data_IF_417625446857
#
_entry.id   IF_417625446857
#
_cell.length_a   1.000
_cell.length_b   1.000
_cell.length_c   1.000
_cell.angle_alpha   90.00
_cell.angle_beta   90.00
_cell.angle_gamma   90.00
#
_symmetry.space_group_name_H-M   'P 1'
#
loop_
_entity.id
_entity.type
_entity.pdbx_description
1 polymer ?
#
# COMPACT_ATOMS: atom_id res chain seq x y z
N UNK A 1 -39.87 -28.10 -10.86
CA UNK A 1 -39.69 -27.57 -9.30
C UNK A 1 -40.84 -27.07 -8.64
N UNK A 2 -40.63 -27.72 -7.49
CA UNK A 2 -42.79 -27.10 -6.83
C UNK A 2 -43.29 -26.15 -7.09
N UNK A 3 -43.85 -25.16 -7.16
CA UNK A 3 -44.62 -23.77 -7.70
C UNK A 3 -44.20 -23.30 -6.26
N UNK A 4 -44.33 -24.03 -4.53
CA UNK A 4 -44.53 -23.86 -3.52
C UNK A 4 -43.10 -23.21 -3.23
N UNK A 5 -42.12 -24.48 -3.51
CA UNK A 5 -40.56 -23.70 -3.36
C UNK A 5 -40.19 -22.59 -3.82
N UNK A 6 -40.69 -21.97 -5.12
CA UNK A 6 -40.52 -21.26 -5.89
C UNK A 6 -41.34 -19.93 -5.00
N UNK A 7 -42.48 -20.11 -4.79
CA UNK A 7 -43.36 -19.07 -3.65
C UNK A 7 -42.28 -18.48 -2.34
N UNK A 8 -42.08 -20.10 -1.78
CA UNK A 8 -41.25 -19.56 -0.93
C UNK A 8 -40.15 -19.19 -0.61
N UNK A 9 -39.40 -19.58 -2.34
CA UNK A 9 -38.01 -18.62 -2.30
C UNK A 9 -37.98 -17.45 -2.52
N UNK A 10 -39.07 -16.84 -3.15
CA UNK A 10 -39.37 -15.04 -3.60
C UNK A 10 -40.02 -14.34 -1.83
N UNK A 11 -40.32 -15.44 -1.46
CA UNK A 11 -40.96 -14.63 -0.24
C UNK A 11 -39.86 -14.35 0.59
N UNK A 12 -38.71 -15.27 0.87
CA UNK A 12 -37.55 -15.17 1.46
C UNK A 12 -36.65 -14.37 1.42
N UNK A 13 -36.32 -14.23 0.17
CA UNK A 13 -35.39 -13.03 -0.94
C UNK A 13 -36.31 -11.68 -0.30
N UNK A 14 -37.89 -11.56 0.08
CA UNK A 14 -38.89 -10.07 -0.25
C UNK A 14 -38.65 -9.82 1.12
N UNK A 15 -38.11 -11.10 2.15
CA UNK A 15 -38.08 -10.72 3.71
C UNK A 15 -36.71 -10.50 3.84
N UNK A 16 -35.77 -10.92 3.15
CA UNK A 16 -34.34 -11.02 3.21
C UNK A 16 -34.40 -9.02 3.20
N UNK A 17 -34.56 -8.75 1.81
CA UNK A 17 -34.29 -7.65 1.08
C UNK A 17 -35.34 -6.35 2.44
N UNK A 18 -36.45 -6.77 2.77
CA UNK A 18 -37.18 -5.74 4.05
C UNK A 18 -35.93 -5.79 5.27
N UNK A 19 -35.83 -6.92 5.80
CA UNK A 19 -34.71 -6.74 7.00
C UNK A 19 -33.70 -5.78 6.58
N UNK A 20 -32.96 -5.50 5.37
CA UNK A 20 -31.66 -5.39 4.70
C UNK A 20 -32.09 -3.29 4.83
N UNK A 21 -33.26 -3.43 4.57
CA UNK A 21 -33.53 -1.89 4.38
C UNK A 21 -34.10 -1.17 5.74
N UNK A 22 -34.41 -1.59 6.39
CA UNK A 22 -34.35 -1.81 7.90
C UNK A 22 -33.41 -1.64 8.76
N UNK A 23 -32.32 -2.74 8.23
CA UNK A 23 -30.67 -2.07 9.31
C UNK A 23 -29.66 -1.14 9.52
N UNK A 24 -29.38 -0.42 10.33
CA UNK A 24 -28.68 0.31 10.13
C UNK A 24 -27.24 -0.15 9.46
N UNK A 25 -25.86 0.83 9.56
CA UNK A 25 -24.96 0.39 8.63
C UNK A 25 -24.04 -0.77 9.67
N UNK A 26 -23.66 -0.52 10.82
CA UNK A 26 -23.33 -1.31 11.69
C UNK A 26 -23.61 -2.58 12.16
N UNK A 27 -25.29 -2.43 12.44
CA UNK A 27 -26.10 -3.83 11.84
C UNK A 27 -25.53 -4.71 10.70
N UNK A 28 -25.63 -4.15 9.11
CA UNK A 28 -25.51 -5.07 8.15
C UNK A 28 -23.98 -5.34 8.42
N UNK A 29 -22.72 -5.16 8.71
CA UNK A 29 -21.68 -5.69 8.96
C UNK A 29 -22.32 -6.28 10.02
N UNK A 30 -22.51 -6.68 11.05
CA UNK A 30 -22.88 -7.12 12.52
C UNK A 30 -23.26 -8.78 11.86
N UNK A 31 -24.90 -8.45 11.16
CA UNK A 31 -25.55 -9.49 10.94
C UNK A 31 -25.17 -10.37 9.46
N UNK A 32 -25.17 -9.30 8.39
CA UNK A 32 -24.48 -10.13 7.14
C UNK A 32 -22.95 -10.02 6.91
N UNK A 33 -22.10 -9.66 7.55
CA UNK A 33 -20.83 -9.22 7.20
C UNK A 33 -19.89 -10.59 7.33
N UNK A 34 -20.45 -11.60 8.83
CA UNK A 34 -19.76 -12.28 9.72
C UNK A 34 -19.82 -13.62 8.84
N UNK A 35 -19.63 -13.56 7.53
CA UNK A 35 -19.82 -15.15 6.86
C UNK A 35 -21.13 -15.42 6.30
N UNK A 36 -22.29 -14.91 6.56
CA UNK A 36 -23.73 -15.59 5.86
C UNK A 36 -23.93 -14.94 4.61
N UNK A 37 -23.33 -14.29 4.12
CA UNK A 37 -23.00 -14.30 2.70
C UNK A 37 -22.08 -14.89 2.20
N UNK A 38 -21.50 -15.06 2.60
CA UNK A 38 -20.20 -15.71 2.02
C UNK A 38 -20.30 -17.20 1.71
N UNK A 39 -21.34 -17.85 2.82
CA UNK A 39 -21.83 -19.29 2.78
C UNK A 39 -22.83 -19.46 1.88
N UNK A 40 -23.84 -18.80 1.61
CA UNK A 40 -24.79 -18.25 0.74
C UNK A 40 -24.34 -18.52 -0.71
N UNK A 41 -23.19 -17.65 -1.33
CA UNK A 41 -22.69 -17.28 -2.15
C UNK A 41 -21.82 -18.36 -2.51
N UNK A 42 -20.97 -19.65 -1.87
CA UNK A 42 -20.72 -20.29 -2.10
C UNK A 42 -21.40 -21.89 -2.07
N UNK A 43 -22.81 -21.53 -1.51
CA UNK A 43 -23.57 -22.77 -2.05
C UNK A 43 -24.12 -22.81 -3.04
N UNK A 44 -24.37 -21.35 -3.94
CA UNK A 44 -24.50 -21.34 -5.55
C UNK A 44 -23.50 -22.24 -6.57
N UNK A 45 -22.34 -22.26 -6.36
CA UNK A 45 -21.82 -22.92 -6.86
C UNK A 45 -20.36 -23.77 -6.38
N UNK A 46 -19.68 -24.73 -5.88
CA UNK A 46 -18.18 -25.38 -5.65
C UNK A 46 -17.54 -25.40 -7.04
N UNK A 47 -16.01 -25.30 -6.48
CA UNK A 47 -15.24 -25.10 -7.30
C UNK A 47 -15.01 -26.15 -8.27
N UNK A 48 -14.30 -26.58 -9.06
CA UNK A 48 -13.95 -28.00 -9.81
C UNK A 48 -12.87 -29.08 -9.00
N UNK A 49 -13.29 -29.62 -8.68
CA UNK A 49 -12.30 -30.82 -7.76
C UNK A 49 -11.80 -31.95 -9.16
N UNK A 50 -12.64 -32.27 -9.90
CA UNK A 50 -12.26 -33.52 -10.74
C UNK A 50 -11.09 -32.33 -12.07
N UNK A 51 -9.81 -33.07 -11.83
CA UNK A 51 -9.10 -32.78 -12.38
C UNK A 51 -9.11 -33.31 -14.23
N UNK A 52 -9.77 -34.63 -14.31
CA UNK A 52 -10.22 -35.09 -15.47
C UNK A 52 -10.92 -33.72 -16.69
N UNK A 53 -11.55 -33.43 -15.89
CA UNK A 53 -12.80 -32.66 -16.30
C UNK A 53 -12.55 -31.69 -17.39
N UNK A 54 -12.38 -30.82 -18.82
CA UNK A 54 -11.97 -29.71 -19.20
C UNK A 54 -12.82 -28.61 -18.68
N UNK A 55 -12.40 -27.39 -18.74
CA UNK A 55 -13.11 -26.12 -18.06
C UNK A 55 -14.57 -25.91 -19.04
N UNK A 56 -14.23 -26.30 -20.28
CA UNK A 56 -15.60 -25.90 -20.76
C UNK A 56 -16.39 -26.92 -20.62
N UNK A 57 -16.45 -27.99 -20.30
CA UNK A 57 -17.25 -29.06 -19.88
C UNK A 57 -17.86 -28.55 -18.44
N UNK A 58 -16.92 -28.32 -17.94
CA UNK A 58 -16.82 -28.18 -16.42
C UNK A 58 -18.02 -26.33 -16.34
N UNK A 59 -17.79 -25.59 -17.13
CA UNK A 59 -18.65 -24.15 -17.36
C UNK A 59 -20.32 -24.82 -17.78
N UNK A 60 -20.00 -25.67 -18.80
CA UNK A 60 -21.62 -26.04 -19.51
C UNK A 60 -22.16 -26.67 -18.42
N UNK A 61 -22.05 -27.58 -17.79
CA UNK A 61 -22.46 -28.15 -16.70
C UNK A 61 -23.08 -27.90 -15.52
N UNK A 62 -22.61 -26.48 -15.10
CA UNK A 62 -22.50 -25.48 -13.89
C UNK A 62 -23.22 -23.99 -14.78
N UNK A 63 -23.59 -24.19 -16.09
CA UNK A 63 -24.06 -22.85 -16.64
C UNK A 63 -24.59 -22.13 -15.70
N UNK A 64 -25.83 -22.92 -15.05
CA UNK A 64 -26.98 -22.15 -14.89
C UNK A 64 -26.52 -21.56 -13.42
N UNK A 65 -25.71 -22.02 -12.82
CA UNK A 65 -25.69 -21.75 -11.06
C UNK A 65 -24.13 -20.59 -11.33
N UNK A 66 -23.50 -21.05 -12.60
CA UNK A 66 -22.17 -19.69 -12.95
C UNK A 66 -23.09 -18.58 -13.37
N UNK A 67 -24.26 -18.65 -14.33
CA UNK A 67 -25.20 -17.53 -15.02
C UNK A 67 -25.72 -16.62 -13.50
N UNK A 68 -26.39 -17.53 -12.57
CA UNK A 68 -26.72 -16.71 -11.29
C UNK A 68 -25.80 -15.53 -10.88
N UNK A 69 -24.15 -16.23 -10.46
CA UNK A 69 -23.29 -15.47 -10.02
C UNK A 69 -22.81 -14.68 -10.93
N UNK A 70 -22.88 -14.65 -12.15
CA UNK A 70 -22.27 -13.46 -12.96
C UNK A 70 -23.79 -12.49 -13.04
N UNK A 71 -24.73 -12.65 -12.78
CA UNK A 71 -25.89 -11.56 -12.62
C UNK A 71 -25.40 -11.32 -11.08
N UNK A 72 -25.32 -11.60 -9.97
CA UNK A 72 -24.86 -10.94 -8.78
C UNK A 72 -23.82 -9.89 -8.91
N UNK A 73 -23.22 -10.81 -9.09
CA UNK A 73 -21.47 -9.40 -9.92
C UNK A 73 -22.16 -8.11 -10.86
N UNK A 74 -22.93 -8.86 -11.79
CA UNK A 74 -23.16 -7.48 -12.51
C UNK A 74 -24.24 -6.80 -11.85
N UNK A 75 -24.82 -7.07 -11.34
CA UNK A 75 -25.85 -6.21 -10.17
C UNK A 75 -25.24 -5.43 -9.42
N UNK A 76 -23.57 -6.02 -8.60
CA UNK A 76 -23.01 -5.88 -7.64
C UNK A 76 -21.96 -4.53 -8.23
N UNK A 77 -21.74 -4.49 -9.51
CA UNK A 77 -21.18 -3.81 -10.50
C UNK A 77 -21.70 -2.33 -10.99
N UNK A 78 -23.14 -2.47 -11.06
CA UNK A 78 -24.01 -1.36 -11.51
C UNK A 78 -24.18 -0.41 -9.96
N UNK A 79 -24.51 -1.13 -9.06
CA UNK A 79 -25.21 -0.79 -8.22
C UNK A 79 -23.98 0.03 -6.80
N UNK A 80 -23.03 -0.58 -7.06
CA UNK A 80 -22.17 -0.44 -6.05
C UNK A 80 -20.98 0.82 -6.51
N UNK A 81 -20.95 0.88 -7.97
CA UNK A 81 -20.07 1.84 -8.40
C UNK A 81 -20.74 3.42 -9.09
N UNK A 82 -20.40 3.98 -8.36
CA UNK A 82 -21.23 5.40 -8.86
C UNK A 82 -20.40 6.22 -9.78
N UNK A 83 -20.57 6.80 -10.75
CA UNK A 83 -20.00 8.09 -11.65
C UNK A 83 -19.86 8.82 -11.26
N UNK A 84 -19.02 9.96 -11.20
CA UNK A 84 -19.05 11.04 -11.23
C UNK A 84 -18.29 12.07 -11.80
N UNK A 85 -18.32 13.11 -11.64
CA UNK A 85 -17.48 14.33 -12.52
C UNK A 85 -16.72 14.71 -11.52
N UNK A 86 -15.18 14.26 -12.11
CA UNK A 86 -14.14 15.48 -11.86
C UNK A 86 -13.00 15.90 -12.35
N UNK A 87 -13.13 17.37 -12.27
CA UNK A 87 -12.56 17.99 -13.30
C UNK A 87 -13.05 18.17 -15.22
N UNK A 88 -14.21 17.77 -14.92
CA UNK A 88 -14.99 17.29 -16.30
C UNK A 88 -14.73 16.37 -17.10
N UNK A 89 -14.16 15.19 -15.94
CA UNK A 89 -13.99 13.89 -16.79
C UNK A 89 -14.82 13.35 -15.92
N UNK A 90 -15.62 12.12 -16.66
CA UNK A 90 -16.81 11.05 -16.02
C UNK A 90 -15.51 10.35 -15.62
N UNK A 91 -15.67 9.81 -14.15
CA UNK A 91 -15.17 8.42 -13.21
C UNK A 91 -15.91 8.22 -12.76
N UNK A 92 -15.05 6.57 -12.35
CA UNK A 92 -16.41 5.54 -11.32
C UNK A 92 -15.47 6.04 -10.43
N UNK A 93 -16.43 5.94 -9.09
CA UNK A 93 -15.54 5.37 -7.74
C UNK A 93 -16.52 4.05 -6.97
N UNK A 94 -15.81 3.33 -6.49
CA UNK A 94 -16.57 2.07 -6.16
C UNK A 94 -15.94 1.96 -4.97
N UNK A 95 -16.84 1.42 -3.81
CA UNK A 95 -16.15 1.25 -2.82
C UNK A 95 -15.30 -0.21 -3.08
N UNK A 96 -13.87 -0.05 -1.97
CA UNK A 96 -12.99 -1.04 -2.01
C UNK A 96 -13.61 -2.01 -1.06
N UNK A 97 -13.49 -3.52 -1.10
CA UNK A 97 -13.92 -4.60 -0.27
C UNK A 97 -13.46 -4.65 0.76
N UNK A 98 -11.92 -3.77 0.98
CA UNK A 98 -11.12 -4.12 2.21
C UNK A 98 -11.78 -2.40 2.96
N UNK A 99 -12.47 -2.13 4.52
CA UNK A 99 -12.78 -1.09 5.08
C UNK A 99 -11.94 -1.03 6.41
N UNK A 100 -10.34 -0.70 6.49
CA UNK A 100 -10.04 -0.93 7.51
C UNK A 100 -9.78 0.31 8.40
N UNK A 101 -11.00 1.23 8.28
CA UNK A 101 -11.01 2.43 8.88
C UNK A 101 -12.46 2.95 9.37
N UNK A 102 -12.57 3.00 10.68
CA UNK A 102 -14.17 2.85 11.00
C UNK A 102 -15.07 4.40 10.67
N UNK A 103 -13.91 5.19 10.45
CA UNK A 103 -14.50 6.81 10.34
C UNK A 103 -14.38 7.26 9.09
N UNK A 104 -13.63 5.98 7.74
CA UNK A 104 -13.90 6.71 6.44
C UNK A 104 -14.04 5.51 5.82
N UNK A 105 -14.19 6.15 4.42
CA UNK A 105 -14.93 5.09 3.61
C UNK A 105 -13.46 5.00 2.11
N UNK A 106 -13.10 3.48 2.10
CA UNK A 106 -12.16 3.16 1.26
C UNK A 106 -13.12 3.12 -0.08
N UNK A 107 -12.32 2.95 -1.43
CA UNK A 107 -12.76 3.13 -2.82
C UNK A 107 -11.59 2.49 -3.51
N UNK A 108 -12.08 2.48 -4.75
CA UNK A 108 -11.53 3.02 -6.12
C UNK A 108 -12.08 4.12 -6.82
N UNK A 109 -10.89 5.00 -7.92
CA UNK A 109 -11.16 5.61 -8.33
C UNK A 109 -10.82 5.59 -9.44
N UNK A 110 -11.47 5.32 -10.85
CA UNK A 110 -10.84 5.63 -12.16
C UNK A 110 -11.46 5.54 -13.17
N UNK A 111 -11.76 5.39 -14.40
CA UNK A 111 -12.24 5.17 -15.75
C UNK A 111 -13.26 4.52 -15.89
N UNK A 112 -12.70 3.10 -15.23
CA UNK A 112 -13.79 1.71 -15.10
C UNK A 112 -13.79 1.47 -13.67
N UNK A 113 -15.05 0.63 -13.64
CA UNK A 113 -15.51 0.26 -12.12
C UNK A 113 -14.59 -0.76 -11.59
N UNK A 114 -14.59 -0.24 -10.23
CA UNK A 114 -13.48 -1.30 -9.28
C UNK A 114 -12.28 -1.18 -10.14
N UNK A 115 -11.54 -0.30 -10.61
CA UNK A 115 -10.40 0.34 -11.52
C UNK A 115 -9.56 1.44 -10.97
N UNK A 116 -8.53 1.76 -10.78
CA UNK A 116 -7.86 2.48 -10.72
C UNK A 116 -6.93 2.31 -9.05
N UNK A 117 -7.86 4.14 -8.86
CA UNK A 117 -6.40 4.49 -7.79
C UNK A 117 -7.29 4.26 -6.27
N UNK A 118 -6.77 3.53 -5.44
CA UNK A 118 -7.33 3.36 -3.81
C UNK A 118 -7.24 4.62 -3.16
N UNK A 119 -8.47 5.17 -2.90
CA UNK A 119 -8.52 6.20 -2.06
C UNK A 119 -9.07 5.83 -0.74
N UNK A 120 -9.07 7.03 0.11
CA UNK A 120 -9.68 7.10 1.44
C UNK A 120 -10.28 8.57 2.00
N UNK A 121 -11.82 8.37 2.37
CA UNK A 121 -12.32 9.64 2.68
C UNK A 121 -12.35 9.85 4.32
N UNK A 122 -11.53 10.10 4.92
CA UNK A 122 -11.92 10.07 6.49
C UNK A 122 -11.92 11.85 6.14
N UNK A 123 -12.53 12.01 7.34
CA UNK A 123 -12.72 13.53 8.31
C UNK A 123 -13.00 14.64 7.09
N UNK A 124 -13.68 14.69 6.19
CA UNK A 124 -13.50 15.52 5.01
C UNK A 124 -12.53 15.35 4.46
N UNK A 125 -11.13 15.14 4.56
CA UNK A 125 -10.33 14.67 3.76
C UNK A 125 -10.04 13.90 2.63
N UNK A 126 -9.73 13.91 1.41
CA UNK A 126 -9.59 12.90 0.20
C UNK A 126 -7.99 13.00 0.16
N UNK A 127 -7.67 11.47 0.45
CA UNK A 127 -6.07 10.66 0.56
C UNK A 127 -6.58 9.77 -0.46
N UNK A 128 -5.07 9.37 -1.03
CA UNK A 128 -4.76 8.37 -2.08
C UNK A 128 -3.90 7.32 -1.63
N UNK A 129 -3.73 5.99 -1.84
CA UNK A 129 -3.07 4.93 -1.04
C UNK A 129 -1.83 4.98 -2.14
N UNK A 130 -0.85 5.34 -1.66
CA UNK A 130 0.71 4.71 -2.34
C UNK A 130 0.91 3.44 -2.22
N UNK A 131 1.61 2.60 -2.72
CA UNK A 131 2.15 1.54 -2.37
C UNK A 131 3.32 1.54 -1.38
N UNK A 132 2.87 0.83 -0.39
CA UNK A 132 4.27 1.17 0.59
C UNK A 132 5.39 0.09 0.40
N UNK A 133 4.55 -0.91 -0.13
CA UNK A 133 5.68 -2.19 -0.55
C UNK A 133 5.53 -2.55 -2.19
N UNK A 134 6.23 -3.67 -2.03
CA UNK A 134 5.63 -4.41 -3.70
C UNK A 134 4.94 -5.39 -3.35
N UNK A 135 3.49 -5.28 -3.77
CA UNK A 135 2.85 -6.25 -3.82
C UNK A 135 2.69 -7.52 -4.85
N UNK A 136 3.47 -8.33 -4.64
CA UNK A 136 3.08 -9.60 -5.41
C UNK A 136 1.78 -10.10 -5.77
N UNK A 137 1.54 -10.63 -6.91
CA UNK A 137 -0.01 -10.91 -7.28
C UNK A 137 -0.16 -11.96 -6.59
N UNK A 138 -1.35 -12.32 -5.76
CA UNK A 138 -2.04 -13.07 -5.14
C UNK A 138 -1.75 -13.04 -3.60
N UNK A 139 -0.74 -11.75 -2.88
CA UNK A 139 -0.88 -11.47 -1.56
C UNK A 139 -2.05 -10.65 -1.57
N UNK A 140 -2.47 -10.93 -0.29
CA UNK A 140 -3.54 -10.12 0.69
C UNK A 140 -3.33 -8.74 0.74
N UNK A 141 -3.56 -7.68 0.87
CA UNK A 141 -3.49 -6.78 0.65
C UNK A 141 -3.76 -6.24 2.13
N UNK A 142 -2.68 -5.44 3.35
CA UNK A 142 -2.77 -5.02 4.64
C UNK A 142 -2.96 -3.80 4.60
N UNK A 143 -3.66 -2.99 6.06
CA UNK A 143 -3.48 -1.79 6.72
C UNK A 143 -1.97 -1.39 6.60
N UNK A 144 -0.77 -1.45 6.40
CA UNK A 144 0.31 -1.14 6.31
C UNK A 144 1.19 -1.17 5.33
N UNK A 145 0.32 -2.00 4.24
CA UNK A 145 0.84 -2.16 2.82
C UNK A 145 0.42 -0.80 2.02
N UNK A 146 -0.45 -0.11 2.32
CA UNK A 146 -1.31 1.30 1.86
C UNK A 146 -0.76 1.95 2.47
N UNK A 147 -0.18 3.30 1.96
CA UNK A 147 0.40 4.85 2.53
C UNK A 147 -0.79 5.88 2.15
N UNK A 148 -1.47 6.26 3.06
CA UNK A 148 -2.45 7.29 2.15
C UNK A 148 -2.00 8.54 2.12
N UNK A 149 -1.94 9.36 1.22
CA UNK A 149 -1.25 10.82 1.02
C UNK A 149 -2.68 11.80 1.05
N UNK A 150 -2.60 12.78 2.05
CA UNK A 150 -3.38 13.88 1.43
C UNK A 150 -3.27 14.37 0.47
N UNK A 151 -4.41 14.51 -0.31
CA UNK A 151 -4.89 15.45 -2.00
C UNK A 151 -3.74 16.61 -1.73
N UNK A 152 -4.41 17.65 -0.65
CA UNK A 152 -4.56 18.72 -0.83
C UNK A 152 -3.07 19.32 -0.58
N UNK A 153 -2.54 18.07 1.05
CA UNK A 153 -1.15 17.99 1.41
C UNK A 153 -0.13 18.24 0.35
N UNK A 154 -0.59 16.70 -1.01
CA UNK A 154 0.50 16.88 -1.85
C UNK A 154 0.69 18.01 -3.08
N UNK A 155 -0.33 18.95 -3.19
CA UNK A 155 -0.44 19.72 -3.48
C UNK A 155 0.43 21.16 -3.50
N UNK A 156 0.42 21.18 -2.18
CA UNK A 156 1.05 22.23 -0.87
C UNK A 156 2.75 21.33 -0.61
N UNK A 157 2.75 20.65 -1.38
CA UNK A 157 4.18 20.23 -0.69
C UNK A 157 5.18 21.61 -1.18
N UNK A 158 6.12 21.63 -0.17
CA UNK A 158 7.12 23.05 0.38
C UNK A 158 8.09 22.84 -1.10
N UNK A 159 8.36 24.27 -1.71
CA UNK A 159 9.09 24.09 -2.59
C UNK A 159 10.36 23.72 -2.31
N UNK A 160 11.08 23.43 -1.51
CA UNK A 160 12.25 22.66 -1.24
C UNK A 160 12.11 20.78 -1.65
N UNK A 161 11.26 20.49 -2.10
CA UNK A 161 11.16 19.11 -2.91
C UNK A 161 10.87 19.31 -4.21
N UNK A 162 12.42 19.30 -4.74
CA UNK A 162 12.37 19.14 -6.20
C UNK A 162 11.71 17.90 -7.12
N UNK A 163 10.70 18.17 -7.56
CA UNK A 163 9.57 17.21 -8.20
C UNK A 163 10.09 17.43 -9.21
N UNK A 164 10.36 16.58 -10.46
CA UNK A 164 10.55 17.02 -11.96
C UNK A 164 9.23 17.77 -12.33
N UNK A 165 9.84 19.12 -13.37
CA UNK A 165 8.14 19.77 -13.57
C UNK A 165 7.94 18.77 -15.01
N UNK A 166 8.35 18.19 -15.76
CA UNK A 166 7.96 17.40 -16.88
C UNK A 166 7.66 15.98 -15.89
N UNK A 167 6.34 15.55 -17.14
CA UNK A 167 6.44 13.90 -17.03
C UNK A 167 7.28 12.94 -17.51
N UNK A 168 8.02 13.48 -18.37
CA UNK A 168 9.97 12.44 -19.04
C UNK A 168 10.55 12.44 -18.05
N UNK A 169 10.77 13.51 -17.09
CA UNK A 169 12.11 12.94 -16.32
C UNK A 169 11.24 12.23 -15.05
N UNK A 170 10.10 12.80 -14.49
CA UNK A 170 9.61 11.85 -13.73
C UNK A 170 9.73 10.00 -13.95
N UNK A 171 9.39 9.75 -15.61
CA UNK A 171 10.03 8.21 -15.77
C UNK A 171 11.18 7.94 -15.61
N UNK A 172 12.27 9.08 -16.09
CA UNK A 172 13.63 9.19 -16.14
C UNK A 172 14.08 8.39 -14.39
N UNK A 173 13.50 9.01 -13.88
CA UNK A 173 13.82 8.45 -12.32
C UNK A 173 14.00 7.36 -12.01
N UNK A 174 12.65 6.64 -12.67
CA UNK A 174 12.50 5.21 -12.21
C UNK A 174 13.51 4.37 -12.98
N UNK A 175 13.63 4.44 -13.96
CA UNK A 175 14.70 3.42 -15.09
C UNK A 175 16.15 4.11 -14.96
N UNK A 176 16.40 4.99 -14.12
CA UNK A 176 17.40 5.56 -13.21
C UNK A 176 17.93 4.33 -12.08
N UNK A 177 17.09 4.29 -11.27
CA UNK A 177 17.30 3.21 -9.91
C UNK A 177 17.25 1.86 -10.89
N UNK A 178 16.12 1.67 -11.50
CA UNK A 178 16.32 -0.02 -12.26
C UNK A 178 17.91 -0.19 -13.09
N UNK A 179 18.50 0.93 -14.07
CA UNK A 179 19.61 0.60 -14.66
C UNK A 179 20.79 0.34 -13.65
N UNK A 180 20.64 1.15 -12.26
CA UNK A 180 21.58 0.90 -11.00
C UNK A 180 21.52 -0.42 -10.48
N UNK A 181 20.52 -1.18 -10.56
CA UNK A 181 19.95 -2.54 -10.21
C UNK A 181 20.63 -3.52 -11.06
N UNK A 182 20.02 -2.51 -12.49
CA UNK A 182 20.19 -4.67 -13.46
C UNK A 182 22.09 -4.31 -14.17
N UNK A 183 22.76 -2.72 -14.07
CA UNK A 183 24.05 -2.93 -13.76
C UNK A 183 24.94 -4.18 -12.38
N UNK A 184 24.07 -3.89 -11.67
CA UNK A 184 24.43 -5.08 -10.29
C UNK A 184 25.29 -3.76 -9.34
N UNK A 185 25.29 -2.91 -9.48
CA UNK A 185 26.26 -1.49 -8.88
C UNK A 185 25.68 -2.02 -6.87
N UNK A 186 27.24 -2.33 -6.62
CA UNK A 186 27.23 -2.83 -5.41
C UNK A 186 27.60 -1.45 -4.50
N UNK A 187 28.36 0.10 -4.80
CA UNK A 187 28.04 0.99 -4.44
C UNK A 187 27.16 1.82 -3.58
N UNK A 188 27.06 1.67 -2.30
CA UNK A 188 25.66 2.25 -1.16
C UNK A 188 25.90 3.89 -1.89
N UNK A 189 26.92 4.33 -2.15
CA UNK A 189 27.08 5.70 -2.28
C UNK A 189 26.26 6.04 -3.19
N UNK A 190 26.41 5.43 -4.47
CA UNK A 190 25.56 5.60 -5.25
C UNK A 190 23.81 5.57 -5.33
N UNK A 191 23.66 4.76 -4.56
CA UNK A 191 22.15 4.68 -4.25
C UNK A 191 21.70 6.31 -3.23
N UNK A 192 22.78 6.64 -2.56
CA UNK A 192 22.31 7.11 -1.33
C UNK A 192 22.05 8.74 -2.26
N UNK A 193 23.36 8.77 -3.27
CA UNK A 193 23.29 9.84 -4.19
C UNK A 193 22.07 9.83 -5.15
N UNK A 194 21.39 9.29 -5.63
CA UNK A 194 19.97 8.54 -6.83
C UNK A 194 19.10 9.21 -5.62
N UNK A 195 18.83 8.80 -4.41
CA UNK A 195 18.11 9.12 -3.39
C UNK A 195 17.89 10.52 -3.08
N UNK A 196 19.13 11.24 -2.75
CA UNK A 196 19.46 12.68 -2.71
C UNK A 196 18.50 13.76 -3.52
N UNK A 197 19.23 13.52 -4.92
CA UNK A 197 18.79 14.01 -5.78
C UNK A 197 17.22 13.92 -6.46
N UNK A 198 16.61 12.16 -5.77
CA UNK A 198 15.39 12.38 -6.44
C UNK A 198 14.44 12.07 -4.64
N UNK A 199 14.90 12.70 -3.78
CA UNK A 199 14.22 12.62 -2.46
C UNK A 199 12.74 12.73 -2.24
N UNK A 200 11.94 13.09 -3.64
CA UNK A 200 10.48 13.50 -3.62
C UNK A 200 9.93 11.71 -3.64
N UNK A 201 10.66 10.82 -3.91
CA UNK A 201 9.99 9.17 -4.32
C UNK A 201 9.97 8.80 -3.20
N UNK A 202 10.44 9.68 -1.94
CA UNK A 202 10.18 8.85 -0.51
C UNK A 202 8.86 9.19 -0.30
N UNK A 203 7.80 9.82 -1.14
CA UNK A 203 6.63 10.44 -1.52
C UNK A 203 6.07 11.82 -0.68
N UNK A 204 4.75 11.90 -1.05
CA UNK A 204 4.35 13.75 0.01
C UNK A 204 3.94 13.12 1.33
N UNK A 205 4.28 12.39 2.17
CA UNK A 205 4.18 12.02 3.22
C UNK A 205 5.47 12.52 4.09
N UNK A 206 6.55 13.24 3.56
CA UNK A 206 7.67 14.47 3.69
C UNK A 206 7.56 15.27 2.82
N UNK A 207 7.62 16.65 4.11
CA UNK A 207 7.50 18.06 3.72
C UNK A 207 9.35 18.42 3.31
N UNK A 208 9.90 17.69 3.92
CA UNK A 208 11.66 17.79 3.75
C UNK A 208 12.34 16.35 3.64
N UNK A 209 13.02 16.03 2.94
CA UNK A 209 14.18 15.25 2.95
C UNK A 209 15.74 15.73 3.59
N UNK A 210 16.10 15.34 4.45
CA UNK A 210 17.95 15.81 5.03
C UNK A 210 18.53 14.64 4.52
N UNK A 211 19.49 15.30 3.59
CA UNK A 211 20.67 14.09 3.39
C UNK A 211 21.64 14.22 4.77
N UNK A 212 22.13 13.23 5.60
CA UNK A 212 23.67 13.06 6.45
C UNK A 212 23.39 13.90 7.48
N UNK A 213 21.91 14.72 8.28
CA UNK A 213 21.94 14.95 9.31
C UNK A 213 22.69 13.76 10.70
N UNK A 214 23.76 14.65 11.12
CA UNK A 214 24.39 14.18 12.76
C UNK A 214 23.54 14.96 13.89
N UNK A 215 23.02 13.45 14.45
CA UNK A 215 22.48 13.44 15.75
C UNK A 215 23.47 13.05 16.83
N UNK A 216 24.05 12.69 16.22
CA UNK A 216 25.80 13.13 17.21
C UNK A 216 26.58 13.22 16.32
N UNK A 217 27.90 12.88 17.01
CA UNK A 217 29.54 12.45 16.12
C UNK A 217 29.82 11.09 15.40
N UNK A 218 28.56 10.18 16.19
CA UNK A 218 29.13 8.69 15.88
C UNK A 218 27.58 8.32 14.94
N UNK A 219 26.12 8.73 15.12
CA UNK A 219 24.99 8.60 14.71
C UNK A 219 24.39 9.61 13.48
N UNK A 220 25.32 9.11 12.42
CA UNK A 220 24.70 9.81 11.07
C UNK A 220 23.80 9.25 9.92
N UNK A 221 22.67 9.23 10.06
CA UNK A 221 21.78 8.19 9.35
C UNK A 221 21.23 8.42 7.89
N UNK A 222 21.84 7.96 6.93
CA UNK A 222 21.86 8.69 5.25
C UNK A 222 20.78 9.87 5.14
N UNK A 223 19.64 9.66 5.58
CA UNK A 223 18.13 10.81 5.77
C UNK A 223 17.73 10.42 6.72
N UNK A 224 17.05 12.11 6.77
CA UNK A 224 16.12 12.10 8.28
C UNK A 224 14.46 12.83 7.24
N UNK A 225 13.47 12.51 7.49
CA UNK A 225 12.77 13.11 6.61
C UNK A 225 11.46 13.76 7.59
N UNK A 226 10.80 14.59 7.75
CA UNK A 226 9.85 15.56 8.42
C UNK A 226 8.62 15.42 7.74
N UNK A 227 8.11 14.65 8.42
CA UNK A 227 6.61 13.89 7.90
C UNK A 227 5.84 15.51 7.89
N UNK A 228 4.86 15.63 6.95
CA UNK A 228 3.97 16.54 6.99
C UNK A 228 2.79 16.41 7.93
N UNK A 229 2.11 15.48 8.93
CA UNK A 229 1.28 15.48 9.64
C UNK A 229 1.44 16.00 10.72
N UNK A 230 2.44 15.75 11.49
CA UNK A 230 3.22 16.09 12.71
C UNK A 230 4.37 16.64 12.62
N UNK A 231 4.99 17.39 11.77
CA UNK A 231 6.33 18.01 11.74
C UNK A 231 7.59 17.22 12.76
N UNK A 232 7.23 15.97 12.45
CA UNK A 232 8.35 14.91 13.52
C UNK A 232 8.95 14.23 12.11
N UNK A 233 9.99 13.33 12.78
CA UNK A 233 11.16 12.60 11.77
C UNK A 233 11.05 11.49 12.00
N UNK A 234 11.05 10.73 10.24
CA UNK A 234 11.14 9.50 10.47
C UNK A 234 13.19 9.30 9.79
N UNK A 235 13.59 7.97 10.21
CA UNK A 235 15.15 8.07 9.55
C UNK A 235 15.01 7.25 8.52
N UNK A 236 16.10 7.31 7.57
CA UNK A 236 16.24 6.49 7.02
C UNK A 236 17.53 5.80 6.49
N UNK A 237 18.01 4.62 6.78
CA UNK A 237 19.33 4.09 6.08
C UNK A 237 19.46 2.85 5.43
N UNK A 238 20.49 3.00 4.26
CA UNK A 238 20.39 2.47 2.94
C UNK A 238 21.31 1.80 2.52
N UNK A 239 21.46 0.65 2.12
CA UNK A 239 22.47 -0.77 2.27
C UNK A 239 22.23 -0.93 0.38
N UNK A 240 23.19 -1.73 0.05
CA UNK A 240 23.16 -1.62 -1.50
C UNK A 240 22.82 -2.85 -1.24
N UNK A 241 21.83 -3.05 -2.39
CA UNK A 241 20.71 -4.07 -2.89
C UNK A 241 21.27 -5.59 -2.83
N UNK A 242 22.50 -5.72 -3.23
CA UNK A 242 23.03 -7.39 -3.59
C UNK A 242 23.52 -7.97 -2.08
N UNK A 243 23.51 -6.93 -0.57
CA UNK A 243 24.24 -6.94 0.49
C UNK A 243 23.45 -8.56 0.85
N UNK A 244 24.51 -9.46 0.66
CA UNK A 244 23.89 -10.51 1.36
C UNK A 244 23.37 -10.88 3.08
N UNK A 245 21.79 -11.04 2.99
CA UNK A 245 21.20 -10.58 3.93
C UNK A 245 20.96 -12.40 4.96
N UNK A 246 21.08 -13.24 3.43
CA UNK A 246 20.64 -14.54 4.31
C UNK A 246 22.06 -15.58 4.17
N UNK A 247 22.74 -16.46 5.01
CA UNK A 247 23.07 -18.12 4.82
C UNK A 247 22.41 -18.96 4.58
N UNK A 248 23.04 -19.78 3.78
CA UNK A 248 22.55 -21.18 2.68
C UNK A 248 21.31 -21.68 4.31
N UNK A 249 21.47 -21.69 5.70
CA UNK A 249 20.76 -22.29 6.25
C UNK A 249 19.42 -21.44 6.63
N UNK A 250 19.15 -19.87 5.70
CA UNK A 250 18.24 -18.78 6.19
C UNK A 250 18.35 -18.25 7.77
N UNK A 251 19.31 -18.33 7.91
CA UNK A 251 19.80 -17.38 9.22
C UNK A 251 20.15 -16.10 8.13
N UNK A 252 20.08 -14.95 9.52
CA UNK A 252 20.75 -14.00 8.79
C UNK A 252 22.21 -13.79 8.68
N UNK A 253 22.98 -12.99 8.46
CA UNK A 253 24.45 -12.65 7.93
C UNK A 253 24.57 -11.49 8.72
N UNK A 254 25.72 -11.60 9.42
CA UNK A 254 26.42 -10.55 10.15
C UNK A 254 26.32 -9.07 9.58
N UNK A 255 26.31 -8.77 8.22
CA UNK A 255 26.32 -7.78 7.51
C UNK A 255 24.51 -7.36 7.93
N UNK A 256 23.82 -8.04 7.04
CA UNK A 256 22.63 -7.28 7.94
C UNK A 256 22.00 -7.18 9.62
N UNK A 257 22.48 -8.23 10.18
CA UNK A 257 22.69 -7.73 11.93
C UNK A 257 23.30 -6.63 11.82
N UNK A 258 24.05 -5.99 11.39
CA UNK A 258 24.90 -4.76 11.46
C UNK A 258 23.51 -3.11 10.64
N UNK A 259 23.60 -3.90 10.08
CA UNK A 259 22.45 -2.71 9.49
C UNK A 259 21.09 -2.43 10.37
N UNK A 260 20.97 -4.04 10.46
CA UNK A 260 19.76 -3.55 11.78
C UNK A 260 20.16 -3.23 12.87
N UNK A 261 21.39 -3.15 13.52
CA UNK A 261 21.85 -2.46 14.69
C UNK A 261 22.14 -1.23 14.68
N UNK A 262 22.78 -0.72 13.43
CA UNK A 262 22.45 0.75 12.93
C UNK A 262 21.12 1.00 13.00
N UNK A 263 20.01 0.88 12.32
CA UNK A 263 19.04 1.35 12.38
C UNK A 263 18.05 1.50 14.12
N UNK A 264 18.23 0.05 14.96
CA UNK A 264 18.27 0.16 15.91
C UNK A 264 18.75 1.69 16.98
N UNK A 265 19.95 1.62 16.44
CA UNK A 265 21.07 2.92 17.13
C UNK A 265 20.32 4.09 16.82
N UNK A 266 19.75 4.53 16.07
CA UNK A 266 19.44 5.80 15.62
C UNK A 266 17.93 5.88 16.23
N UNK A 267 17.11 4.93 16.20
CA UNK A 267 16.08 5.11 17.02
C UNK A 267 15.96 5.40 18.57
N UNK A 268 16.84 4.58 19.24
CA UNK A 268 17.52 4.49 20.76
C UNK A 268 17.83 5.90 20.78
N UNK A 269 18.90 6.33 19.84
CA UNK A 269 19.36 7.91 20.07
C UNK A 269 18.51 8.89 20.18
N UNK A 270 17.99 8.52 19.28
CA UNK A 270 16.94 9.59 18.94
C UNK A 270 15.39 9.79 20.33
N UNK A 271 15.18 8.56 20.58
CA UNK A 271 14.02 8.46 21.49
C UNK A 271 14.72 8.98 22.80
N UNK A 272 15.62 8.58 23.36
CA UNK A 272 16.00 9.11 24.49
C UNK A 272 16.79 10.32 24.40
N UNK A 273 17.71 10.73 23.46
CA UNK A 273 18.20 11.96 23.23
C UNK A 273 16.96 13.35 22.91
N UNK A 274 15.81 13.52 22.67
CA UNK A 274 14.99 14.14 21.93
C UNK A 274 14.96 15.61 22.63
N UNK A 275 15.32 15.71 24.00
CA UNK A 275 15.41 17.53 24.29
C UNK A 275 16.40 18.27 23.68
N UNK A 276 17.93 16.87 23.59
CA UNK A 276 19.06 17.67 22.78
C UNK A 276 18.49 17.90 21.11
N UNK A 277 18.04 16.87 20.78
CA UNK A 277 18.08 16.98 19.49
C UNK A 277 16.97 18.15 19.11
N UNK A 278 16.16 18.45 19.40
CA UNK A 278 15.03 19.43 19.76
C UNK A 278 15.89 20.78 19.68
N UNK A 279 16.57 20.79 20.74
CA UNK A 279 16.68 22.42 21.44
C UNK A 279 18.09 22.62 21.09
N UNK A 280 19.45 21.32 20.38
CA UNK A 280 20.62 22.19 20.20
C UNK A 280 20.35 21.83 18.95
N UNK A 281 20.25 20.80 17.97
CA UNK A 281 20.33 20.48 16.87
C UNK A 281 18.96 21.02 16.11
N UNK A 282 17.38 21.13 16.53
CA UNK A 282 16.23 21.64 15.55
C UNK A 282 16.05 20.53 15.10
N UNK A 283 16.03 19.09 15.68
CA UNK A 283 15.07 18.22 15.16
C UNK A 283 14.62 17.95 16.04
N UNK A 284 13.17 17.70 15.71
CA UNK A 284 11.62 16.90 16.43
C UNK A 284 11.54 15.54 16.13
N UNK A 285 12.16 14.55 17.02
CA UNK A 285 11.54 13.37 16.56
C UNK A 285 10.82 12.69 17.67
N UNK A 286 9.83 12.75 17.24
CA UNK A 286 7.99 12.10 17.99
C UNK A 286 8.02 11.18 17.50
N UNK A 287 8.08 9.98 18.43
CA UNK A 287 7.60 8.12 17.55
C UNK A 287 8.37 8.24 16.18
N UNK A 288 9.57 8.12 15.93
CA UNK A 288 10.25 8.43 14.82
C UNK A 288 10.26 6.76 14.21
N UNK A 289 10.46 6.49 12.53
CA UNK A 289 9.96 5.37 12.25
C UNK A 289 11.54 5.37 11.60
N UNK A 290 12.03 4.01 11.23
CA UNK A 290 13.26 3.95 10.70
C UNK A 290 12.97 2.95 9.87
N UNK A 291 13.23 3.85 8.64
CA UNK A 291 13.43 2.91 7.50
C UNK A 291 14.95 2.48 6.46
N UNK A 292 15.04 0.94 6.80
CA UNK A 292 15.92 0.24 6.67
C UNK A 292 15.75 -0.57 4.73
N UNK A 293 16.48 0.57 3.91
CA UNK A 293 16.27 -0.12 2.94
C UNK A 293 17.56 -0.85 2.38
N UNK A 294 16.93 -2.33 2.25
CA UNK A 294 18.21 -3.47 2.14
C UNK A 294 17.27 -4.79 1.38
N UNK A 295 18.13 -5.07 0.37
CA UNK A 295 18.12 -6.50 -0.27
C UNK A 295 17.36 -6.40 -1.30
N UNK A 296 17.84 -7.25 -2.54
CA UNK A 296 16.93 -6.82 -4.25
C UNK A 296 16.29 -8.47 -4.38
N UNK A 297 15.41 -8.46 -5.12
CA UNK A 297 15.11 -9.46 -5.61
C UNK A 297 14.89 -11.16 -4.68
N UNK A 298 14.51 -10.84 -3.44
CA UNK A 298 14.90 -11.77 -2.69
C UNK A 298 13.27 -12.75 -2.92
N UNK A 299 13.43 -14.05 -2.59
CA UNK A 299 12.44 -15.13 -2.49
C UNK A 299 11.55 -14.64 -1.51
N UNK A 300 10.26 -15.71 -1.67
CA UNK A 300 9.22 -16.01 -1.10
C UNK A 300 9.11 -15.57 0.88
N UNK A 301 10.56 -16.72 0.66
CA UNK A 301 10.42 -17.94 2.44
C UNK A 301 11.59 -16.23 2.92
N UNK A 302 12.72 -15.76 2.19
CA UNK A 302 13.01 -14.68 2.69
C UNK A 302 12.55 -13.52 2.97
N UNK A 303 11.99 -13.23 1.92
CA UNK A 303 10.95 -11.86 2.42
C UNK A 303 10.14 -12.39 3.99
N UNK A 304 9.34 -13.46 3.72
CA UNK A 304 8.38 -13.91 5.58
C UNK A 304 9.56 -14.26 6.42
N UNK A 305 10.71 -14.22 6.67
CA UNK A 305 11.57 -13.88 7.69
C UNK A 305 12.05 -12.81 7.85
N UNK A 306 12.65 -11.59 7.14
CA UNK A 306 12.74 -10.44 7.00
C UNK A 306 11.67 -9.87 7.58
N UNK A 307 10.37 -10.46 7.17
CA UNK A 307 8.93 -9.73 7.75
C UNK A 307 8.45 -10.08 9.12
N UNK A 308 8.93 -11.11 10.00
CA UNK A 308 8.92 -12.08 10.72
C UNK A 308 10.01 -10.89 12.20
N UNK A 309 11.29 -10.60 11.74
CA UNK A 309 11.96 -9.88 12.12
C UNK A 309 11.47 -8.47 12.33
N UNK A 310 10.96 -7.76 11.26
CA UNK A 310 10.60 -6.45 11.55
C UNK A 310 9.10 -6.52 12.20
N UNK A 311 7.91 -7.48 12.28
CA UNK A 311 7.33 -7.09 13.25
C UNK A 311 7.67 -7.62 15.10
N UNK A 312 8.91 -7.84 15.50
CA UNK A 312 9.53 -7.55 16.72
C UNK A 312 9.81 -6.23 16.77
N UNK A 313 10.31 -5.34 15.87
CA UNK A 313 10.42 -3.60 16.20
C UNK A 313 9.80 -3.20 15.64
N UNK A 314 8.26 -3.03 15.46
CA UNK A 314 7.57 -1.71 14.61
C UNK A 314 7.97 -0.46 14.31
N UNK A 315 9.17 -0.12 15.36
CA UNK A 315 9.39 0.91 14.40
C UNK A 315 10.66 0.84 13.65
N UNK A 316 11.25 -0.36 13.40
CA UNK A 316 11.95 -0.35 12.03
C UNK A 316 11.17 -0.91 11.13
N UNK A 317 10.87 -0.26 9.83
CA UNK A 317 10.61 -0.91 8.47
C UNK A 317 11.22 -1.05 7.38
N UNK A 318 11.57 -2.50 6.73
CA UNK A 318 12.49 -3.15 5.83
C UNK A 318 11.58 -2.80 4.51
N UNK A 319 12.40 -2.29 4.05
CA UNK A 319 12.28 -1.54 2.30
C UNK A 319 13.21 -2.38 1.43
N UNK A 320 12.60 -3.42 0.70
CA UNK A 320 13.34 -3.97 -0.37
C UNK A 320 13.40 -2.72 -1.65
N UNK A 321 14.58 -3.18 -2.35
CA UNK A 321 14.72 -2.28 -3.68
C UNK A 321 13.51 -2.77 -4.59
N UNK A 322 13.15 -3.82 -4.52
CA UNK A 322 11.59 -4.46 -5.64
C UNK A 322 10.62 -3.44 -4.63
N UNK A 323 10.33 -3.31 -3.37
CA UNK A 323 9.85 -2.40 -2.31
C UNK A 323 9.81 -0.47 -3.03
N UNK A 324 11.13 -0.29 -2.91
CA UNK A 324 11.48 1.32 -3.20
C UNK A 324 11.38 1.48 -5.29
N UNK A 325 11.20 0.46 -6.30
CA UNK A 325 10.81 0.78 -7.41
C UNK A 325 9.46 0.81 -7.33
N UNK A 326 8.80 0.06 -6.79
CA UNK A 326 7.32 -0.11 -6.61
C UNK A 326 6.73 0.97 -6.49
N UNK A 327 7.32 1.84 -4.89
CA UNK A 327 6.91 3.30 -4.09
C UNK A 327 7.13 4.23 -4.97
N UNK A 328 8.45 4.21 -6.14
CA UNK A 328 8.67 5.17 -7.35
C UNK A 328 7.97 4.88 -8.05
N UNK A 329 7.95 3.78 -8.99
CA UNK A 329 6.55 4.04 -9.98
C UNK A 329 4.97 4.66 -9.49
N UNK A 330 4.96 3.89 -8.45
CA UNK A 330 3.44 4.32 -8.12
C UNK A 330 3.38 5.72 -7.78
N UNK A 331 4.38 6.58 -7.34
CA UNK A 331 4.95 8.05 -7.01
C UNK A 331 4.35 8.53 -8.29
N UNK A 332 5.40 8.50 -9.21
CA UNK A 332 5.46 8.91 -10.64
C UNK A 332 4.08 8.64 -11.11
N UNK A 333 3.65 7.77 -11.06
CA UNK A 333 1.99 7.62 -11.65
C UNK A 333 1.14 8.23 -10.99
N UNK A 334 1.32 8.74 -9.84
CA UNK A 334 0.02 9.70 -9.01
C UNK A 334 0.50 11.11 -9.12
N UNK A 335 1.86 11.30 -9.48
CA UNK A 335 1.91 12.84 -9.26
C UNK A 335 1.45 13.22 -11.19
N UNK A 336 2.19 12.34 -12.38
CA UNK A 336 1.57 12.47 -13.33
C UNK A 336 0.08 12.76 -13.18
N UNK A 337 -1.04 12.23 -12.63
CA UNK A 337 -2.27 11.98 -12.15
C UNK A 337 -2.25 13.35 -11.84
N UNK A 338 -1.86 13.60 -11.13
CA UNK A 338 -2.23 15.37 -10.44
C UNK A 338 -1.84 16.38 -11.14
N UNK A 339 -0.93 16.22 -11.78
CA UNK A 339 -0.51 17.46 -13.15
C UNK A 339 -1.53 17.38 -14.06
N UNK A 340 -1.89 16.22 -14.62
CA UNK A 340 -2.95 15.95 -15.69
C UNK A 340 -4.50 16.56 -15.36
N UNK A 341 -4.58 16.88 -14.29
CA UNK A 341 -5.91 17.39 -13.30
C UNK A 341 -5.59 18.69 -12.88
N UNK A 342 -4.55 19.09 -13.15
CA UNK A 342 -4.37 20.71 -12.75
C UNK A 342 -4.36 21.52 -14.26
#
# INVERSE_FOLDING_TARGET
MDNILKEKLTNLFDEIASIIENLTDNEIREYLGKGNIDKLLKSIHKEKQDKKQTLYDYLLENKNRLYLLALLRHAITINCSMPGLLNEKELFVSPFHFQWYDNGVMFTQGKDRFVGNIGLYEDGKLKFAVAARDFRGGHEIQKDDLLFIDVDEAKNLPKNINVPKSTNELDDTYLKLEKLILEQEEDESKYQFFLKENAWVFGAQYKQIDSHINLDDKNIPDFTGVRVRDNTRDIFEIKQPFLPIFRGDMKFRAAFDQAWNQAEQYLYFSHNNKDYLYREKGLNFDNPRCYLIIGYNLSFNEIKIMRRKERMVPAITILTYNDLLSLIKNTVIFIKNLKNKS
#
